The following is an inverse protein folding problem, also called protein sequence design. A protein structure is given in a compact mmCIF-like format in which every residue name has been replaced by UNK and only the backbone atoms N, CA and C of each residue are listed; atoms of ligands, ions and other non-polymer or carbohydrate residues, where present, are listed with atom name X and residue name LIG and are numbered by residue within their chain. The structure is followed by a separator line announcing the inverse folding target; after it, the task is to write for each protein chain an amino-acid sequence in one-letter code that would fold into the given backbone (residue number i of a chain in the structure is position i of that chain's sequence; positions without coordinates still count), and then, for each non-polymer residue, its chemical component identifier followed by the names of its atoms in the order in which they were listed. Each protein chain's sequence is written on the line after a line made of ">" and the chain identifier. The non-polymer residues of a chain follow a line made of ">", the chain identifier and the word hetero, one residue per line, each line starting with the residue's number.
data_IF_257042510811
#
_entry.id   IF_257042510811
#
_cell.length_a   1.000
_cell.length_b   1.000
_cell.length_c   1.000
_cell.angle_alpha   90.00
_cell.angle_beta   90.00
_cell.angle_gamma   90.00
#
_symmetry.space_group_name_H-M   'P 1'
#
loop_
_entity.id
_entity.type
_entity.pdbx_description
1 polymer ?
#
# COMPACT_ATOMS: atom_id res chain seq x y z
N UNK A 1 7.47 -21.76 -31.13
CA UNK A 1 7.47 -21.04 -29.38
C UNK A 1 8.55 -20.03 -30.19
N UNK A 2 8.23 -18.85 -29.89
CA UNK A 2 9.18 -17.39 -30.67
C UNK A 2 9.93 -17.72 -29.45
N UNK A 3 11.62 -18.14 -30.44
CA UNK A 3 12.97 -17.76 -30.11
C UNK A 3 12.91 -16.51 -29.22
N UNK A 4 13.87 -16.62 -27.90
CA UNK A 4 14.45 -15.14 -27.32
C UNK A 4 14.82 -14.29 -28.56
N UNK A 5 15.10 -13.48 -28.54
CA UNK A 5 15.76 -12.26 -29.03
C UNK A 5 16.92 -11.87 -28.63
N UNK A 6 18.08 -12.62 -28.79
CA UNK A 6 19.72 -11.76 -28.36
C UNK A 6 19.72 -10.91 -27.20
N UNK A 7 18.81 -9.83 -27.00
CA UNK A 7 19.12 -8.81 -26.18
C UNK A 7 17.99 -9.40 -24.97
N UNK A 8 16.76 -10.49 -25.44
CA UNK A 8 16.09 -10.89 -23.72
C UNK A 8 16.88 -11.92 -23.19
N UNK A 9 17.70 -12.64 -24.33
CA UNK A 9 19.06 -13.56 -23.71
C UNK A 9 19.87 -13.04 -23.21
N UNK A 10 20.43 -11.73 -22.98
CA UNK A 10 21.36 -10.69 -22.60
C UNK A 10 21.00 -10.70 -21.39
N UNK A 11 19.45 -9.77 -20.94
CA UNK A 11 19.29 -9.83 -19.59
C UNK A 11 18.91 -10.67 -19.04
N UNK A 12 18.80 -11.66 -19.53
CA UNK A 12 18.13 -12.86 -18.51
C UNK A 12 19.82 -13.53 -18.10
N UNK A 13 20.81 -13.35 -18.96
CA UNK A 13 21.54 -13.50 -18.22
C UNK A 13 22.75 -13.09 -17.51
N UNK A 14 22.40 -11.25 -17.66
CA UNK A 14 22.94 -10.32 -16.47
C UNK A 14 21.69 -10.48 -15.39
N UNK A 15 20.55 -10.86 -15.32
CA UNK A 15 20.02 -11.08 -14.22
C UNK A 15 20.10 -12.32 -13.25
N UNK A 16 20.89 -13.21 -13.76
CA UNK A 16 21.35 -14.48 -13.44
C UNK A 16 22.21 -14.33 -12.82
N UNK A 17 23.39 -13.66 -13.79
CA UNK A 17 24.64 -13.16 -13.03
C UNK A 17 24.12 -12.18 -11.43
N UNK A 18 23.64 -11.42 -11.66
CA UNK A 18 23.01 -10.77 -10.45
C UNK A 18 22.76 -11.95 -9.19
N UNK A 19 21.81 -12.76 -9.58
CA UNK A 19 21.25 -13.53 -8.52
C UNK A 19 22.64 -14.10 -8.04
N UNK A 20 23.35 -14.73 -8.84
CA UNK A 20 24.87 -15.60 -8.10
C UNK A 20 25.31 -14.54 -7.40
N UNK A 21 25.64 -13.14 -7.53
CA UNK A 21 26.59 -12.25 -6.93
C UNK A 21 25.71 -12.09 -5.38
N UNK A 22 24.46 -12.08 -5.38
CA UNK A 22 23.76 -12.00 -4.39
C UNK A 22 23.57 -13.57 -3.35
N UNK A 23 23.33 -14.24 -3.65
CA UNK A 23 24.08 -15.60 -3.06
C UNK A 23 25.30 -15.77 -2.46
N UNK A 24 26.25 -15.46 -3.28
CA UNK A 24 27.84 -15.03 -2.49
C UNK A 24 27.83 -14.25 -1.88
N UNK A 25 27.40 -13.45 -2.14
CA UNK A 25 27.59 -12.25 -0.81
C UNK A 25 26.89 -12.72 0.67
N UNK A 26 25.58 -13.39 0.51
CA UNK A 26 25.03 -13.93 1.27
C UNK A 26 25.87 -15.00 2.09
N UNK A 27 26.38 -15.87 1.83
CA UNK A 27 27.25 -16.92 2.50
C UNK A 27 28.44 -16.18 2.80
N UNK A 28 29.31 -15.32 1.88
CA UNK A 28 30.53 -14.02 2.06
C UNK A 28 30.22 -14.15 3.79
N UNK A 29 28.38 -13.14 4.16
CA UNK A 29 28.28 -12.28 5.02
C UNK A 29 28.04 -13.33 6.33
N UNK A 30 27.59 -14.38 6.29
CA UNK A 30 27.08 -15.43 6.82
C UNK A 30 28.62 -16.19 7.42
N UNK A 31 29.73 -15.99 6.52
CA UNK A 31 31.03 -16.52 6.99
C UNK A 31 31.41 -15.84 7.79
N UNK A 32 31.62 -14.28 7.97
CA UNK A 32 32.44 -13.50 8.67
C UNK A 32 31.56 -13.13 9.91
N UNK A 33 30.38 -13.23 10.36
CA UNK A 33 29.46 -13.68 11.01
C UNK A 33 29.81 -14.83 12.02
N UNK A 34 29.76 -16.00 11.36
CA UNK A 34 30.52 -17.26 12.14
C UNK A 34 31.96 -17.03 12.74
N UNK A 35 32.58 -16.43 11.93
CA UNK A 35 34.08 -16.28 12.81
C UNK A 35 34.02 -15.20 13.42
N UNK A 36 33.46 -14.25 13.31
CA UNK A 36 33.30 -13.01 14.26
C UNK A 36 32.72 -13.26 15.71
N UNK A 37 31.39 -14.37 15.76
CA UNK A 37 30.96 -15.23 16.86
C UNK A 37 32.37 -15.97 17.60
N UNK A 38 32.82 -16.63 17.07
CA UNK A 38 33.69 -17.51 17.98
C UNK A 38 34.76 -16.53 18.66
N UNK A 39 34.76 -15.42 18.62
CA UNK A 39 35.83 -14.74 19.51
C UNK A 39 34.56 -13.29 20.35
N UNK A 40 33.71 -14.24 20.45
CA UNK A 40 32.45 -13.14 21.04
C UNK A 40 31.67 -12.11 20.82
N UNK A 41 32.09 -11.85 19.27
CA UNK A 41 32.11 -10.71 18.24
C UNK A 41 30.33 -10.65 17.82
N UNK A 42 29.23 -10.49 18.39
CA UNK A 42 28.16 -10.45 17.85
C UNK A 42 27.51 -9.55 17.70
N UNK A 43 27.02 -9.35 15.83
CA UNK A 43 26.70 -8.09 15.59
C UNK A 43 24.67 -8.03 15.06
N UNK A 44 24.40 -7.10 14.30
CA UNK A 44 22.69 -7.18 14.46
C UNK A 44 22.37 -7.55 13.06
N UNK A 45 21.58 -8.10 12.88
CA UNK A 45 21.08 -9.14 11.65
C UNK A 45 21.04 -8.33 10.40
N UNK A 46 21.74 -7.27 10.22
CA UNK A 46 21.66 -6.22 9.17
C UNK A 46 22.98 -6.08 8.94
N UNK A 47 22.94 -6.59 7.36
CA UNK A 47 24.48 -6.83 6.48
C UNK A 47 25.13 -5.63 6.54
N UNK A 48 24.27 -4.04 6.46
CA UNK A 48 25.21 -2.73 6.28
C UNK A 48 25.44 -2.21 7.86
N UNK A 49 24.96 -2.94 9.02
CA UNK A 49 25.10 -2.57 10.10
C UNK A 49 26.84 -3.51 10.37
N UNK A 50 26.59 -4.49 9.94
CA UNK A 50 28.06 -5.28 10.26
C UNK A 50 28.98 -4.89 9.18
N UNK A 51 28.68 -4.24 7.86
CA UNK A 51 29.74 -3.78 7.45
C UNK A 51 30.54 -2.12 7.66
N UNK A 52 29.49 -1.67 7.90
CA UNK A 52 29.72 -0.08 8.34
C UNK A 52 30.67 -0.51 9.52
N UNK A 53 30.33 -1.24 10.78
CA UNK A 53 31.72 -1.69 12.00
C UNK A 53 32.51 -2.40 11.63
N UNK A 54 32.69 -3.26 10.45
CA UNK A 54 34.08 -4.12 10.59
C UNK A 54 35.27 -3.43 10.16
N UNK A 55 35.44 -2.35 10.14
CA UNK A 55 36.22 -1.98 9.99
C UNK A 55 36.85 -1.30 11.17
N UNK A 56 35.94 -0.75 11.99
CA UNK A 56 36.43 0.00 13.24
C UNK A 56 36.78 -1.97 14.27
N UNK A 57 36.36 -2.74 14.00
CA UNK A 57 36.25 -4.04 14.65
C UNK A 57 37.97 -4.83 14.53
N UNK A 58 38.06 -4.65 12.95
CA UNK A 58 39.50 -5.17 12.59
C UNK A 58 40.75 -4.01 12.84
N UNK A 59 40.38 -2.75 13.49
CA UNK A 59 41.35 -1.87 14.08
C UNK A 59 41.28 -1.42 15.38
N UNK A 60 40.43 -1.58 16.18
CA UNK A 60 40.24 -2.22 17.03
C UNK A 60 41.36 -3.46 18.25
N UNK A 61 42.32 -2.79 18.52
CA UNK A 61 43.35 -3.76 19.08
C UNK A 61 43.14 -4.66 20.73
N UNK A 62 41.48 -4.68 21.13
CA UNK A 62 40.97 -5.03 22.24
C UNK A 62 40.36 -5.97 22.05
N UNK A 63 40.16 -6.59 20.46
CA UNK A 63 39.10 -7.75 20.25
C UNK A 63 40.07 -8.76 19.98
N UNK A 64 41.09 -9.19 20.81
CA UNK A 64 42.27 -10.01 20.59
C UNK A 64 42.27 -10.95 19.73
N UNK A 65 41.83 -10.29 18.38
CA UNK A 65 41.49 -11.76 16.91
C UNK A 65 43.20 -11.86 16.50
N UNK A 66 43.19 -12.91 16.18
CA UNK A 66 44.24 -13.19 15.48
C UNK A 66 45.12 -12.56 14.19
N UNK A 67 45.81 -12.50 13.93
CA UNK A 67 46.57 -11.45 12.85
C UNK A 67 46.19 -11.94 11.77
N UNK A 68 46.43 -13.07 11.14
CA UNK A 68 45.99 -14.01 10.13
C UNK A 68 44.30 -13.94 9.96
N UNK A 69 43.75 -13.73 10.89
CA UNK A 69 41.92 -14.19 10.68
C UNK A 69 42.01 -12.15 10.61
N UNK A 70 42.24 -10.98 10.85
CA UNK A 70 42.08 -9.97 10.68
C UNK A 70 42.77 -9.68 9.23
N UNK A 71 43.54 -10.24 8.67
CA UNK A 71 43.79 -10.13 7.47
C UNK A 71 43.01 -11.06 6.01
N UNK A 72 42.30 -12.00 6.77
CA UNK A 72 41.42 -12.90 5.91
C UNK A 72 40.08 -11.84 6.31
N UNK A 73 39.66 -11.33 7.30
CA UNK A 73 38.42 -10.41 7.51
C UNK A 73 38.72 -9.43 6.62
N UNK A 74 39.64 -8.89 6.53
CA UNK A 74 40.22 -7.90 5.34
C UNK A 74 39.56 -8.01 3.86
N UNK A 75 40.65 -8.86 3.66
CA UNK A 75 40.11 -9.72 2.21
C UNK A 75 38.67 -9.73 2.15
N UNK A 76 37.84 -10.42 2.86
CA UNK A 76 36.62 -10.90 3.00
C UNK A 76 35.77 -9.35 2.49
N UNK A 77 35.92 -8.63 3.83
CA UNK A 77 35.26 -7.22 3.14
C UNK A 77 35.56 -6.49 2.04
N UNK A 78 36.99 -6.74 1.47
CA UNK A 78 36.91 -6.35 0.19
C UNK A 78 36.91 -6.61 -0.96
N UNK A 79 36.31 -8.01 -0.66
CA UNK A 79 35.33 -9.32 -1.82
C UNK A 79 33.97 -8.72 -1.46
N UNK A 80 33.41 -8.15 -0.30
CA UNK A 80 32.07 -8.04 -0.35
C UNK A 80 31.46 -6.56 -1.00
N UNK A 81 32.81 -5.50 -0.61
CA UNK A 81 32.60 -4.39 -1.55
C UNK A 81 32.91 -4.70 -3.02
N UNK A 82 33.23 -5.19 -3.40
CA UNK A 82 33.49 -5.90 -5.10
C UNK A 82 32.00 -6.58 -5.44
N UNK A 83 31.44 -7.21 -4.56
CA UNK A 83 29.89 -8.11 -4.92
C UNK A 83 28.95 -6.77 -5.65
N UNK A 84 29.20 -5.55 -4.05
CA UNK A 84 28.20 -4.62 -4.18
C UNK A 84 28.11 -4.22 -5.32
N UNK A 85 29.38 -3.86 -6.06
CA UNK A 85 30.05 -2.58 -6.80
C UNK A 85 29.52 -3.58 -8.51
N UNK A 86 30.02 -5.10 -8.56
CA UNK A 86 29.22 -6.01 -9.78
C UNK A 86 27.73 -6.03 -9.45
N UNK A 87 27.06 -6.57 -8.40
CA UNK A 87 25.28 -6.29 -8.16
C UNK A 87 24.99 -4.90 -8.89
N UNK A 88 25.37 -4.04 -8.88
CA UNK A 88 25.07 -2.42 -8.95
C UNK A 88 25.79 -2.41 -10.43
N UNK A 89 26.75 -2.70 -10.58
CA UNK A 89 26.97 -2.51 -12.08
C UNK A 89 25.90 -3.65 -12.88
N UNK A 90 25.43 -5.07 -12.70
CA UNK A 90 23.86 -5.52 -13.24
C UNK A 90 22.98 -5.03 -13.30
N UNK A 91 22.36 -4.37 -12.19
CA UNK A 91 21.47 -3.75 -11.80
C UNK A 91 21.21 -2.23 -12.77
N UNK A 92 22.20 -1.35 -13.00
CA UNK A 92 22.35 -0.64 -14.12
C UNK A 92 22.14 -0.81 -15.09
N UNK A 93 22.71 -2.56 -15.72
CA UNK A 93 22.62 -2.76 -16.66
C UNK A 93 21.14 -3.14 -17.40
N UNK A 94 20.81 -3.61 -16.44
CA UNK A 94 18.90 -4.10 -16.21
C UNK A 94 18.33 -3.02 -16.60
N UNK A 95 18.53 -2.16 -15.78
CA UNK A 95 17.86 -0.33 -15.65
C UNK A 95 18.35 0.56 -16.85
N UNK A 96 19.49 0.63 -17.26
CA UNK A 96 20.08 1.06 -18.45
C UNK A 96 18.55 1.57 -19.21
N UNK A 97 18.16 2.14 -20.08
CA UNK A 97 17.10 2.27 -20.96
C UNK A 97 18.00 1.46 -22.25
N UNK A 98 17.35 0.00 -22.12
CA UNK A 98 17.37 -0.86 -23.13
C UNK A 98 16.53 -0.47 -24.57
N UNK A 99 16.10 0.67 -24.58
CA UNK A 99 14.89 1.08 -25.18
C UNK A 99 13.41 0.08 -25.50
N UNK A 100 13.65 -0.52 -23.69
CA UNK A 100 12.47 -1.60 -22.84
C UNK A 100 11.37 -0.85 -22.29
N UNK A 101 10.62 -0.94 -22.82
CA UNK A 101 9.36 -0.59 -22.13
C UNK A 101 9.09 -1.07 -21.12
N UNK A 102 9.21 -0.82 -19.86
CA UNK A 102 9.10 -1.85 -18.46
C UNK A 102 7.09 -1.50 -18.52
N UNK A 103 6.61 -2.34 -18.78
CA UNK A 103 4.92 -2.38 -18.23
C UNK A 103 5.47 -3.47 -17.10
N UNK A 104 3.99 -2.81 -15.94
CA UNK A 104 3.27 -3.28 -14.74
C UNK A 104 2.04 -3.87 -15.24
N UNK A 105 1.96 -5.36 -15.10
CA UNK A 105 0.77 -5.72 -15.53
C UNK A 105 -0.18 -6.16 -13.96
N UNK A 106 -1.48 -6.43 -13.92
CA UNK A 106 -1.99 -6.46 -12.51
C UNK A 106 -2.20 -7.71 -12.31
N UNK A 107 -1.66 -8.44 -11.42
CA UNK A 107 -1.66 -9.91 -11.52
C UNK A 107 -3.07 -10.55 -10.67
N UNK A 108 -4.32 -9.61 -11.08
CA UNK A 108 -5.77 -10.16 -10.73
C UNK A 108 -5.66 -10.40 -12.37
N UNK A 109 -4.96 -9.56 -13.65
CA UNK A 109 -5.58 -10.00 -14.91
C UNK A 109 -4.36 -11.20 -15.21
N UNK A 110 -3.26 -10.97 -14.78
CA UNK A 110 -2.41 -12.48 -14.99
C UNK A 110 -2.73 -13.52 -14.53
N UNK A 111 -3.94 -13.66 -13.69
CA UNK A 111 -3.68 -14.88 -12.86
C UNK A 111 -5.15 -15.73 -14.22
N UNK A 112 -5.77 -14.82 -14.70
CA UNK A 112 -7.01 -15.21 -15.84
C UNK A 112 -6.26 -16.32 -16.83
N UNK A 113 -4.47 -16.39 -17.21
CA UNK A 113 -4.10 -16.57 -18.26
C UNK A 113 -3.23 -17.98 -17.84
N UNK A 114 -3.17 -18.43 -16.45
CA UNK A 114 -2.54 -19.48 -15.54
C UNK A 114 -3.11 -20.33 -16.34
N UNK A 115 -2.95 -21.43 -17.26
CA UNK A 115 -3.06 -22.91 -17.72
C UNK A 115 -3.70 -23.98 -16.85
N UNK A 116 -2.91 -23.49 -15.53
CA UNK A 116 -2.41 -24.78 -14.42
C UNK A 116 -3.48 -24.50 -13.68
N UNK A 117 -4.11 -23.78 -13.51
CA UNK A 117 -5.01 -23.20 -12.10
C UNK A 117 -4.24 -22.42 -10.96
N UNK A 118 -4.70 -22.74 -9.65
CA UNK A 118 -3.81 -21.94 -8.48
C UNK A 118 -3.58 -23.41 -7.99
N UNK A 119 -3.39 -24.31 -8.50
CA UNK A 119 -2.55 -25.35 -7.53
C UNK A 119 -0.97 -25.69 -7.77
N UNK A 120 -0.19 -25.39 -9.02
CA UNK A 120 0.41 -25.35 -9.21
C UNK A 120 1.82 -24.31 -9.69
N UNK A 121 1.72 -23.03 -8.87
CA UNK A 121 2.08 -22.16 -8.93
C UNK A 121 3.77 -22.24 -9.13
N UNK A 122 4.30 -21.99 -10.14
CA UNK A 122 5.82 -21.53 -10.17
C UNK A 122 5.89 -21.08 -10.93
N UNK A 123 7.15 -20.46 -10.51
CA UNK A 123 7.91 -19.49 -11.24
C UNK A 123 7.99 -19.02 -12.86
N UNK A 124 7.96 -20.44 -13.55
CA UNK A 124 7.72 -20.69 -14.89
C UNK A 124 6.38 -20.48 -15.46
N UNK A 125 5.25 -21.15 -14.87
CA UNK A 125 3.68 -20.23 -14.82
C UNK A 125 3.74 -19.33 -14.79
N UNK A 126 4.24 -18.67 -13.63
CA UNK A 126 3.86 -16.99 -13.45
C UNK A 126 4.56 -16.23 -14.87
N UNK A 127 5.52 -16.72 -15.46
CA UNK A 127 6.37 -15.78 -16.52
C UNK A 127 5.32 -16.50 -17.62
N UNK A 128 5.14 -17.57 -18.06
CA UNK A 128 4.46 -17.79 -18.61
C UNK A 128 2.77 -17.07 -18.97
N UNK A 129 2.10 -16.89 -17.71
CA UNK A 129 0.97 -16.11 -17.67
C UNK A 129 1.18 -14.53 -17.96
N UNK A 130 2.39 -13.96 -17.55
CA UNK A 130 2.44 -12.49 -17.70
C UNK A 130 2.93 -12.46 -19.12
N UNK A 131 3.28 -13.03 -19.65
CA UNK A 131 3.93 -12.93 -21.28
C UNK A 131 2.75 -12.89 -21.90
N UNK A 132 2.06 -14.03 -21.54
CA UNK A 132 0.33 -14.34 -22.48
C UNK A 132 -0.85 -12.80 -22.36
N UNK A 133 -0.34 -12.79 -20.60
CA UNK A 133 -1.39 -11.49 -20.65
C UNK A 133 -0.93 -9.95 -21.14
N UNK A 134 0.69 -9.74 -21.28
CA UNK A 134 1.56 -8.94 -21.85
C UNK A 134 1.20 -8.77 -23.60
N UNK A 135 0.91 -9.98 -23.81
CA UNK A 135 0.40 -9.59 -25.60
C UNK A 135 -1.25 -9.26 -25.76
N UNK A 136 -1.48 -8.97 -24.73
CA UNK A 136 -3.16 -8.49 -25.05
C UNK A 136 -3.69 -7.17 -25.14
N UNK A 137 -3.68 -6.55 -26.59
CA UNK A 137 -4.00 -5.33 -26.73
C UNK A 137 -4.85 -4.74 -25.79
N UNK A 138 -5.71 -4.95 -25.54
CA UNK A 138 -6.99 -4.81 -24.07
C UNK A 138 -6.30 -4.74 -22.47
N UNK A 139 -5.03 -5.02 -22.56
CA UNK A 139 -4.80 -5.28 -20.69
C UNK A 139 -4.22 -3.93 -20.61
N UNK A 140 -5.14 -3.62 -19.50
CA UNK A 140 -4.22 -2.32 -18.85
C UNK A 140 -3.13 -2.49 -18.08
N UNK A 141 -1.96 -1.72 -18.69
CA UNK A 141 -0.55 -1.47 -17.51
C UNK A 141 -0.91 -0.87 -16.19
N UNK A 142 -0.30 -0.97 -15.60
CA UNK A 142 -0.41 0.19 -14.05
C UNK A 142 1.09 0.74 -14.42
N UNK A 143 0.86 2.11 -14.86
CA UNK A 143 2.08 3.36 -14.64
C UNK A 143 2.81 3.11 -13.23
N UNK A 144 4.24 2.59 -13.55
CA UNK A 144 5.37 2.94 -12.61
C UNK A 144 5.44 4.10 -11.85
N UNK A 145 5.35 4.28 -10.45
CA UNK A 145 4.71 5.09 -9.65
C UNK A 145 6.03 5.61 -9.62
N UNK A 146 6.78 7.11 -9.83
CA UNK A 146 7.86 7.76 -9.04
C UNK A 146 8.03 7.16 -7.48
N UNK A 147 9.79 7.29 -6.93
CA UNK A 147 10.23 7.29 -5.60
C UNK A 147 9.21 8.37 -4.77
N UNK A 148 8.64 9.51 -5.37
CA UNK A 148 8.23 10.40 -4.15
C UNK A 148 6.84 9.73 -4.25
N UNK A 149 6.43 9.00 -4.63
CA UNK A 149 4.92 8.80 -4.48
C UNK A 149 5.10 7.22 -4.31
N UNK A 150 6.21 6.34 -3.66
CA UNK A 150 6.12 5.22 -3.47
C UNK A 150 6.31 6.00 -1.97
N UNK A 151 6.94 6.85 -1.68
CA UNK A 151 7.88 6.76 -0.44
C UNK A 151 6.13 7.48 0.59
N UNK A 152 5.80 8.51 -0.17
CA UNK A 152 4.12 8.77 0.29
C UNK A 152 3.49 7.28 1.03
N UNK A 153 3.11 6.50 -0.54
CA UNK A 153 2.35 5.29 -0.01
C UNK A 153 3.03 4.34 0.64
N UNK A 154 4.35 4.36 1.21
CA UNK A 154 4.93 3.33 2.52
C UNK A 154 4.69 4.64 3.82
N UNK A 155 4.19 5.67 3.86
CA UNK A 155 3.61 6.28 5.29
C UNK A 155 2.20 6.32 5.37
N UNK A 156 0.92 5.86 4.64
CA UNK A 156 -0.01 5.09 4.26
C UNK A 156 0.11 3.91 4.63
N UNK A 157 0.86 3.18 3.97
CA UNK A 157 1.24 1.50 4.48
C UNK A 157 1.28 1.32 6.20
N UNK A 158 2.09 2.04 6.37
CA UNK A 158 2.65 2.21 8.00
C UNK A 158 1.50 2.93 8.72
N UNK A 159 0.84 3.53 8.41
CA UNK A 159 -0.17 4.09 9.55
C UNK A 159 -1.31 2.91 9.57
N UNK A 160 -1.85 2.21 8.18
CA UNK A 160 -2.22 1.33 8.56
C UNK A 160 -2.22 0.31 9.42
N UNK A 161 -1.03 -0.35 9.06
CA UNK A 161 -0.05 -1.31 9.93
C UNK A 161 -0.18 -0.96 11.49
N UNK A 162 0.40 0.71 11.75
CA UNK A 162 0.46 0.87 13.12
C UNK A 162 -1.29 0.85 14.04
N UNK A 163 -1.94 1.15 13.07
CA UNK A 163 -3.42 0.81 13.26
C UNK A 163 -4.19 -0.40 13.62
N UNK A 164 -3.48 -1.31 13.08
CA UNK A 164 -4.07 -2.58 13.02
C UNK A 164 -3.40 -3.36 14.31
N UNK A 165 -2.27 -2.88 14.08
CA UNK A 165 -1.34 -3.30 15.50
C UNK A 165 -2.02 -2.82 16.81
N UNK A 166 -2.17 -1.63 16.99
CA UNK A 166 -3.46 -0.91 17.79
C UNK A 166 -4.82 -1.39 18.22
N UNK A 167 -5.56 -1.95 17.15
CA UNK A 167 -6.66 -2.58 17.55
C UNK A 167 -6.44 -3.87 17.91
N UNK A 168 -5.13 -4.68 17.96
CA UNK A 168 -4.71 -6.07 18.11
C UNK A 168 -4.91 -5.93 20.11
N UNK A 169 -3.68 -4.60 20.15
CA UNK A 169 -3.39 -4.41 21.13
C UNK A 169 -4.40 -4.32 21.95
N UNK A 170 -5.49 -3.01 21.89
CA UNK A 170 -6.68 -2.82 22.60
C UNK A 170 -7.32 -3.82 22.87
N UNK A 171 -7.73 -5.00 21.78
CA UNK A 171 -8.29 -6.37 22.00
C UNK A 171 -7.29 -7.56 23.28
N UNK A 172 -6.19 -7.20 23.24
CA UNK A 172 -5.70 -8.13 24.16
C UNK A 172 -5.77 -7.58 25.33
N UNK A 173 -5.98 -6.25 25.82
CA UNK A 173 -5.62 -5.30 27.03
C UNK A 173 -7.21 -6.09 27.14
N UNK A 174 -8.08 -6.17 26.41
CA UNK A 174 -9.75 -6.03 26.69
C UNK A 174 -9.48 -7.64 27.36
N UNK A 175 -9.20 -8.68 26.33
CA UNK A 175 -9.06 -10.19 26.53
C UNK A 175 -8.62 -10.35 28.41
N UNK A 176 -7.22 -10.28 28.36
CA UNK A 176 -6.73 -9.90 29.72
C UNK A 176 -7.75 -9.37 30.81
N UNK A 177 -8.06 -8.35 30.83
CA UNK A 177 -9.02 -7.71 31.83
C UNK A 177 -10.04 -8.78 32.14
N UNK A 178 -10.66 -9.56 30.96
CA UNK A 178 -12.11 -9.78 31.07
C UNK A 178 -11.69 -11.37 31.97
N UNK A 179 -10.64 -11.74 32.03
CA UNK A 179 -10.50 -12.92 32.79
C UNK A 179 -10.34 -12.78 34.05
N UNK A 180 -10.24 -11.31 34.70
CA UNK A 180 -10.28 -10.88 35.87
C UNK A 180 -11.52 -10.06 35.98
N UNK A 181 -12.72 -10.55 35.05
CA UNK A 181 -13.63 -9.90 35.79
C UNK A 181 -14.05 -8.61 35.24
N UNK A 182 -13.35 -7.82 34.91
CA UNK A 182 -13.68 -7.15 34.56
C UNK A 182 -13.60 -6.55 32.97
N UNK A 183 -14.88 -6.05 32.47
CA UNK A 183 -15.64 -5.67 31.49
C UNK A 183 -15.51 -3.77 31.16
N UNK A 184 -15.44 -3.61 30.06
CA UNK A 184 -15.19 -1.97 29.80
C UNK A 184 -16.64 -2.20 28.48
N UNK A 185 -16.83 -0.81 28.51
CA UNK A 185 -16.88 -0.50 27.03
C UNK A 185 -16.28 -0.59 26.33
N UNK A 186 -16.90 -0.90 24.71
CA UNK A 186 -15.91 -1.20 23.69
C UNK A 186 -15.37 0.06 23.03
N UNK A 187 -15.73 0.96 23.39
CA UNK A 187 -14.73 2.30 22.89
C UNK A 187 -13.11 2.16 23.51
N UNK A 188 -12.43 2.54 22.23
CA UNK A 188 -11.01 2.57 22.60
C UNK A 188 -10.51 3.69 24.14
N UNK A 189 -11.63 4.63 23.49
CA UNK A 189 -11.24 6.15 24.37
C UNK A 189 -11.69 6.00 25.68
N UNK A 190 -13.24 5.29 26.05
CA UNK A 190 -13.42 4.92 27.25
C UNK A 190 -12.62 3.84 27.85
N UNK A 191 -12.30 2.69 27.25
CA UNK A 191 -11.02 2.32 27.80
C UNK A 191 -9.52 2.75 27.97
N UNK A 192 -9.03 3.64 26.89
CA UNK A 192 -7.93 4.63 27.36
C UNK A 192 -8.08 5.76 28.58
N UNK A 193 -9.32 5.94 28.98
CA UNK A 193 -9.61 6.45 30.28
C UNK A 193 -9.64 6.01 31.39
N UNK A 194 -10.65 4.91 31.30
CA UNK A 194 -10.66 4.05 32.38
C UNK A 194 -9.63 3.09 33.06
N UNK A 195 -8.10 2.91 32.52
CA UNK A 195 -7.33 1.86 32.11
C UNK A 195 -6.38 2.69 33.57
N UNK A 196 -5.91 3.63 33.67
CA UNK A 196 -5.04 3.94 34.48
C UNK A 196 -5.68 4.00 36.20
N UNK A 197 -6.90 4.72 35.76
CA UNK A 197 -7.50 4.43 37.50
C UNK A 197 -7.57 2.63 37.80
N UNK A 198 -7.78 2.33 36.90
CA UNK A 198 -7.90 0.49 37.23
C UNK A 198 -6.67 0.07 37.69
N UNK A 199 -5.39 0.65 36.98
CA UNK A 199 -3.79 0.19 37.36
C UNK A 199 -3.78 1.03 38.62
N UNK A 200 -4.31 1.42 39.05
CA UNK A 200 -3.85 2.41 40.84
C UNK A 200 -5.35 2.07 41.80
N UNK A 201 -6.02 1.79 41.20
CA UNK A 201 -7.18 1.33 42.57
C UNK A 201 -6.14 -0.21 42.89
N UNK A 202 -5.96 -0.14 44.67
CA UNK A 202 -5.33 -0.94 45.27
C UNK A 202 -6.37 -1.72 45.39
N UNK A 203 -7.88 -1.51 45.77
CA UNK A 203 -8.65 -2.46 46.10
C UNK A 203 -9.27 -3.59 45.17
N UNK A 204 -9.12 -3.37 43.42
CA UNK A 204 -9.29 -4.44 42.91
C UNK A 204 -8.20 -5.95 43.08
N UNK A 205 -8.93 -6.98 42.94
CA UNK A 205 -8.19 -8.23 43.10
C UNK A 205 -7.42 -8.50 41.63
N UNK A 206 -6.48 -7.26 40.79
CA UNK A 206 -5.35 -7.89 39.77
C UNK A 206 -3.96 -7.70 40.41
N UNK A 207 -3.42 -9.22 39.76
CA UNK A 207 -2.04 -9.92 40.16
C UNK A 207 -1.35 -8.51 39.90
N UNK A 208 0.04 -8.30 40.87
CA UNK A 208 0.77 -7.48 40.47
C UNK A 208 1.92 -8.30 38.92
N UNK A 209 1.63 -8.77 38.53
CA UNK A 209 2.17 -9.45 37.05
C UNK A 209 1.39 -8.81 36.13
N UNK A 210 0.34 -8.85 36.07
CA UNK A 210 -1.01 -8.45 35.31
C UNK A 210 -1.33 -6.88 35.20
N UNK A 211 -1.39 -5.89 36.38
CA UNK A 211 -1.01 -4.65 36.44
C UNK A 211 0.37 -4.20 35.90
N UNK A 212 1.77 -4.82 35.60
CA UNK A 212 2.60 -5.05 35.13
C UNK A 212 2.39 -4.73 33.29
N UNK A 213 2.21 -6.36 33.31
CA UNK A 213 1.54 -6.38 31.87
C UNK A 213 0.54 -5.18 30.90
N UNK A 214 -0.11 -5.11 32.02
CA UNK A 214 -1.74 -4.10 31.05
C UNK A 214 -0.88 -2.85 31.80
N UNK A 215 0.05 -1.73 32.39
CA UNK A 215 1.02 -0.80 32.43
C UNK A 215 2.20 -0.72 31.03
N UNK A 216 2.35 -1.78 30.95
CA UNK A 216 3.70 -2.00 29.41
C UNK A 216 2.59 -1.81 28.08
N UNK A 217 1.45 -2.23 28.55
CA UNK A 217 0.94 -3.01 27.49
C UNK A 217 0.16 -1.27 26.94
N UNK A 218 -0.04 -0.26 28.00
CA UNK A 218 -0.84 1.05 27.44
C UNK A 218 -0.14 2.04 27.58
N UNK A 219 1.55 2.11 27.93
CA UNK A 219 2.75 2.77 27.01
C UNK A 219 2.75 2.23 25.58
N UNK A 220 2.72 1.43 25.40
CA UNK A 220 3.01 0.81 23.67
C UNK A 220 1.62 1.01 23.20
N UNK A 221 0.37 1.08 23.33
CA UNK A 221 -0.78 1.83 22.77
C UNK A 221 -0.41 3.35 22.90
N UNK A 222 0.04 4.12 23.87
CA UNK A 222 0.25 5.24 23.88
C UNK A 222 1.71 6.08 22.63
N UNK A 223 2.33 4.72 22.52
CA UNK A 223 3.72 4.93 21.41
C UNK A 223 2.69 4.98 19.59
N UNK A 224 2.44 3.82 19.64
CA UNK A 224 1.39 3.49 18.80
C UNK A 224 0.84 4.20 17.49
N UNK A 225 0.01 5.13 18.75
CA UNK A 225 -0.99 6.69 18.91
C UNK A 225 -0.37 7.61 18.22
N UNK A 226 1.19 7.93 18.94
CA UNK A 226 2.20 8.72 18.31
C UNK A 226 2.53 8.70 17.47
N UNK A 227 3.02 7.50 16.25
CA UNK A 227 3.61 7.24 15.37
C UNK A 227 2.39 7.14 14.50
N UNK A 228 0.99 7.14 14.42
CA UNK A 228 0.10 7.20 13.79
C UNK A 228 -0.20 8.71 13.56
N UNK A 229 -0.25 9.10 14.72
CA UNK A 229 -0.05 10.89 14.29
C UNK A 229 0.72 11.36 13.33
N UNK A 230 1.85 11.02 13.67
CA UNK A 230 3.33 11.59 12.96
C UNK A 230 3.05 11.01 11.55
N UNK A 231 2.30 9.93 11.10
CA UNK A 231 2.34 9.47 9.71
C UNK A 231 1.15 10.29 9.29
N UNK A 232 0.03 10.85 10.05
CA UNK A 232 -1.06 11.37 9.17
C UNK A 232 -0.51 13.16 9.45
N UNK A 233 0.65 13.30 10.33
CA UNK A 233 1.16 14.89 10.02
C UNK A 233 1.71 14.81 8.30
N UNK A 234 2.60 13.88 8.21
CA UNK A 234 2.82 13.61 7.10
C UNK A 234 1.88 13.69 5.76
N UNK A 235 0.78 12.57 5.73
CA UNK A 235 0.17 12.48 4.61
C UNK A 235 -0.64 13.59 4.39
N UNK A 236 -0.75 14.90 5.90
CA UNK A 236 -1.62 16.03 5.40
C UNK A 236 -1.23 17.09 5.21
N UNK A 237 0.36 17.12 5.12
CA UNK A 237 1.22 17.83 4.53
C UNK A 237 1.86 17.69 3.20
N UNK A 238 1.54 16.63 2.73
CA UNK A 238 1.58 15.90 1.63
C UNK A 238 0.32 16.73 0.76
N UNK A 239 -0.94 16.48 1.11
CA UNK A 239 -2.18 16.93 0.93
C UNK A 239 -2.20 18.20 0.88
N UNK A 240 -1.50 19.14 1.57
CA UNK A 240 -1.22 20.61 1.41
C UNK A 240 -0.46 21.19 0.88
N UNK A 241 0.49 20.05 -0.15
CA UNK A 241 1.45 21.12 -0.77
C UNK A 241 1.33 20.59 -2.06
N UNK A 242 0.85 18.90 -2.24
CA UNK A 242 0.76 18.95 -3.45
C UNK A 242 -1.16 19.66 -4.58
N UNK A 243 -1.03 19.85 -6.02
CA UNK A 243 -1.41 20.93 -5.74
C UNK A 243 -2.82 20.07 -6.58
N UNK A 244 -2.94 18.66 -7.03
CA UNK A 244 -3.72 17.46 -7.14
C UNK A 244 -4.57 17.30 -6.40
N UNK A 245 -3.95 17.06 -4.95
CA UNK A 245 -4.34 16.34 -3.95
C UNK A 245 -5.12 17.83 -2.91
N UNK A 246 -4.87 19.19 -3.27
CA UNK A 246 -5.55 20.20 -2.59
C UNK A 246 -7.20 20.47 -3.74
N UNK A 247 -6.88 20.33 -5.09
CA UNK A 247 -7.83 19.83 -5.64
C UNK A 247 -9.00 18.80 -4.70
N UNK A 248 -8.42 17.72 -4.85
CA UNK A 248 -9.04 16.39 -4.62
C UNK A 248 -9.81 16.94 -3.48
N UNK A 249 -9.56 17.58 -2.39
CA UNK A 249 -9.70 17.78 -0.85
C UNK A 249 -11.17 19.04 -1.16
N UNK A 250 -11.17 19.59 -2.44
CA UNK A 250 -12.40 20.20 -2.68
C UNK A 250 -13.54 19.14 -2.66
N UNK A 251 -13.87 18.09 -3.06
CA UNK A 251 -14.56 17.25 -3.13
C UNK A 251 -15.73 17.02 -1.95
N UNK A 252 -16.49 16.87 -2.11
CA UNK A 252 -17.30 16.25 -0.85
C UNK A 252 -17.01 14.80 -0.25
N UNK A 253 -16.47 14.35 0.79
CA UNK A 253 -16.14 13.18 1.39
C UNK A 253 -14.85 12.97 1.21
N UNK A 254 -13.28 13.81 0.40
CA UNK A 254 -12.53 13.25 0.38
C UNK A 254 -11.99 14.14 1.25
N UNK A 255 -11.36 12.98 2.29
CA UNK A 255 -10.05 13.99 2.76
C UNK A 255 -8.90 13.94 2.84
N UNK A 256 -7.86 14.58 3.57
CA UNK A 256 -6.24 14.90 3.32
C UNK A 256 -5.65 13.42 2.88
N UNK A 257 -5.81 12.31 3.92
CA UNK A 257 -5.80 11.09 3.86
C UNK A 257 -6.34 10.66 2.73
N UNK A 258 -7.26 10.56 1.99
CA UNK A 258 -7.81 10.12 1.11
C UNK A 258 -7.29 10.65 -0.34
N UNK A 259 -7.22 12.28 -0.48
CA UNK A 259 -6.50 13.33 -1.49
C UNK A 259 -5.06 12.69 -1.74
N UNK A 260 -4.50 12.83 -0.33
CA UNK A 260 -3.01 12.29 -0.64
C UNK A 260 -2.80 10.77 -1.08
N UNK A 261 -3.81 9.96 -0.84
CA UNK A 261 -3.95 8.38 -1.63
C UNK A 261 -4.20 8.48 -2.61
N UNK A 262 -5.10 9.26 -3.27
CA UNK A 262 -5.41 8.90 -4.60
C UNK A 262 -4.20 9.41 -5.54
N UNK A 263 -3.36 10.96 -5.22
CA UNK A 263 -2.99 11.47 -6.05
C UNK A 263 -1.33 10.78 -6.03
N UNK A 264 -1.09 9.74 -5.36
CA UNK A 264 0.34 9.01 -4.77
C UNK A 264 -0.14 7.75 -5.53
N UNK A 265 -1.18 7.24 -5.34
CA UNK A 265 -1.79 5.51 -6.49
C UNK A 265 -1.91 6.05 -7.97
N UNK A 266 -1.88 7.19 -7.96
CA UNK A 266 -2.29 7.40 -9.82
C UNK A 266 -1.88 8.62 -10.19
N UNK A 267 -0.46 8.58 -10.53
CA UNK A 267 0.25 9.51 -11.32
C UNK A 267 -0.30 10.59 -12.45
N UNK A 268 -0.44 10.12 -13.36
CA UNK A 268 -1.15 10.25 -14.26
C UNK A 268 -2.85 9.17 -14.70
N UNK A 269 -4.10 10.15 -14.76
CA UNK A 269 -5.71 9.75 -14.88
C UNK A 269 -5.75 9.74 -16.24
N UNK A 270 -5.06 10.73 -17.22
CA UNK A 270 -5.31 10.16 -18.91
C UNK A 270 -4.83 8.75 -19.33
N UNK A 271 -4.21 8.01 -18.43
CA UNK A 271 -4.76 6.27 -18.40
C UNK A 271 -6.05 5.75 -18.60
N UNK A 272 -6.88 6.36 -17.90
CA UNK A 272 -8.07 5.93 -17.88
C UNK A 272 -9.02 6.35 -19.02
N UNK A 273 -9.76 5.57 -20.08
CA UNK A 273 -10.31 6.11 -21.25
C UNK A 273 -11.48 7.04 -20.58
N UNK A 274 -11.89 7.29 -19.30
CA UNK A 274 -13.32 7.51 -18.90
C UNK A 274 -13.31 7.50 -17.78
N UNK A 275 -14.13 8.15 -16.66
CA UNK A 275 -14.61 8.40 -15.81
C UNK A 275 -15.12 7.00 -15.09
N UNK A 276 -15.86 6.40 -15.87
CA UNK A 276 -16.52 5.29 -15.65
C UNK A 276 -15.00 3.99 -15.27
N UNK A 277 -13.93 3.88 -16.57
CA UNK A 277 -13.24 3.13 -16.33
C UNK A 277 -12.14 3.04 -14.80
N UNK A 278 -12.18 4.17 -14.14
CA UNK A 278 -11.78 5.02 -13.45
C UNK A 278 -12.53 3.89 -12.26
N UNK A 279 -13.51 4.31 -12.00
CA UNK A 279 -14.55 3.87 -10.62
C UNK A 279 -14.36 2.35 -11.16
N UNK A 280 -14.15 1.45 -12.19
CA UNK A 280 -14.29 0.32 -12.28
C UNK A 280 -12.87 -0.25 -11.52
N UNK A 281 -12.05 0.75 -12.03
CA UNK A 281 -10.20 0.40 -11.66
C UNK A 281 -10.34 0.15 -10.08
N UNK A 282 -11.23 1.15 -9.51
CA UNK A 282 -10.97 1.20 -7.85
C UNK A 282 -12.04 0.09 -7.07
N UNK A 283 -12.27 -0.70 -8.31
CA UNK A 283 -13.52 -1.82 -7.89
C UNK A 283 -14.57 -0.81 -7.06
N UNK A 284 -14.95 0.20 -7.63
CA UNK A 284 -16.27 0.67 -6.85
C UNK A 284 -17.67 0.57 -8.10
N UNK A 285 -17.60 0.12 -9.18
CA UNK A 285 -18.48 -0.29 -10.43
C UNK A 285 -19.04 -1.13 -9.77
N UNK A 286 -20.52 -1.30 -9.93
CA UNK A 286 -21.02 -2.68 -9.84
C UNK A 286 -20.86 -4.03 -10.43
N UNK A 287 -21.14 -5.03 -10.72
CA UNK A 287 -20.96 -6.42 -11.58
C UNK A 287 -22.02 -6.01 -12.33
N UNK A 288 -21.70 -6.25 -13.15
CA UNK A 288 -22.54 -6.80 -14.34
C UNK A 288 -22.73 -8.16 -15.06
N UNK A 289 -24.43 -8.43 -15.19
CA UNK A 289 -25.05 -9.65 -15.34
C UNK A 289 -25.68 -9.52 -16.48
N UNK A 290 -25.43 -9.24 -17.85
CA UNK A 290 -26.29 -9.30 -18.76
C UNK A 290 -26.52 -10.25 -19.94
N UNK A 291 -27.84 -10.56 -20.06
CA UNK A 291 -28.21 -11.84 -20.61
C UNK A 291 -29.57 -11.58 -21.85
N UNK A 292 -29.60 -11.90 -22.88
CA UNK A 292 -30.93 -11.37 -23.72
C UNK A 292 -31.79 -10.18 -23.36
N UNK A 293 -30.69 -9.01 -23.25
CA UNK A 293 -31.09 -7.60 -23.69
C UNK A 293 -31.73 -7.13 -22.24
N UNK A 294 -31.19 -8.10 -21.22
CA UNK A 294 -31.52 -7.57 -19.55
C UNK A 294 -30.59 -7.20 -18.94
N UNK A 295 -30.24 -6.22 -18.65
CA UNK A 295 -29.20 -5.65 -17.97
C UNK A 295 -29.43 -5.60 -16.22
N UNK A 296 -28.93 -6.70 -15.82
CA UNK A 296 -28.68 -6.34 -14.44
C UNK A 296 -27.59 -6.49 -13.63
N UNK A 297 -27.17 -5.30 -12.34
CA UNK A 297 -26.56 -4.89 -11.75
C UNK A 297 -26.26 -5.33 -10.71
N UNK A 298 -25.20 -6.17 -9.76
CA UNK A 298 -25.13 -6.50 -8.50
C UNK A 298 -24.11 -5.74 -7.69
N UNK A 299 -23.66 -6.53 -6.98
CA UNK A 299 -23.01 -5.89 -5.45
C UNK A 299 -21.42 -5.35 -6.52
N UNK A 300 -20.93 -4.47 -6.03
CA UNK A 300 -18.92 -3.65 -6.43
C UNK A 300 -18.76 -4.88 -6.49
N UNK A 301 -17.46 -4.46 -7.73
CA UNK A 301 -16.78 -6.03 -8.32
C UNK A 301 -15.74 -6.02 -7.27
N UNK A 302 -15.65 -5.02 -6.11
CA UNK A 302 -14.17 -5.27 -5.20
C UNK A 302 -13.03 -5.53 -5.77
N UNK A 303 -12.76 -5.71 -7.00
CA UNK A 303 -11.60 -5.50 -8.32
C UNK A 303 -10.47 -4.55 -8.13
N UNK A 304 -9.77 -4.33 -7.29
CA UNK A 304 -9.31 -3.09 -7.23
C UNK A 304 -8.82 -2.90 -6.10
N UNK A 305 -7.38 -1.49 -6.23
CA UNK A 305 -6.73 -1.47 -4.84
C UNK A 305 -7.85 -1.22 -3.67
N UNK A 306 -7.65 -1.84 -2.79
CA UNK A 306 -8.18 -2.49 -1.40
C UNK A 306 -8.09 -0.73 -0.50
N UNK A 307 -7.16 0.12 -0.24
CA UNK A 307 -6.52 1.09 0.24
C UNK A 307 -7.50 2.00 -0.17
N UNK A 308 -7.42 2.35 -1.43
CA UNK A 308 -8.06 3.55 -2.13
C UNK A 308 -9.40 3.21 -2.16
N UNK A 309 -9.79 2.08 -2.31
CA UNK A 309 -11.02 1.76 -1.85
C UNK A 309 -12.22 2.33 -0.36
N UNK A 310 -11.46 1.58 0.09
CA UNK A 310 -11.92 1.78 1.55
C UNK A 310 -11.75 3.35 2.33
N UNK A 311 -10.98 4.30 1.65
CA UNK A 311 -10.72 5.65 2.05
C UNK A 311 -11.76 6.43 1.28
N UNK A 312 -12.40 6.22 0.06
CA UNK A 312 -13.50 6.82 -0.68
C UNK A 312 -14.49 6.07 0.15
N UNK A 313 -14.68 5.06 0.25
CA UNK A 313 -15.70 4.36 0.98
C UNK A 313 -16.11 5.60 2.55
N UNK A 314 -14.99 5.39 3.33
CA UNK A 314 -14.52 5.50 4.51
C UNK A 314 -15.21 7.80 4.33
N UNK A 315 -14.36 7.83 3.43
CA UNK A 315 -14.87 9.46 3.29
C UNK A 315 -16.70 9.41 2.73
N UNK A 316 -17.01 8.81 1.51
CA UNK A 316 -18.61 8.74 1.64
C UNK A 316 -18.94 8.57 2.66
N UNK A 317 -18.89 7.56 3.77
CA UNK A 317 -19.66 7.22 4.87
C UNK A 317 -19.98 8.55 5.98
N UNK A 318 -18.28 9.62 5.76
CA UNK A 318 -18.58 10.59 6.63
C UNK A 318 -19.47 11.80 5.47
N UNK A 319 -19.61 12.15 4.42
CA UNK A 319 -20.53 13.01 4.11
C UNK A 319 -21.92 12.10 3.93
N UNK A 320 -22.38 10.62 4.04
CA UNK A 320 -23.69 10.75 4.06
C UNK A 320 -24.19 10.54 5.39
N UNK A 321 -23.58 10.49 6.49
CA UNK A 321 -23.91 11.09 7.73
C UNK A 321 -24.35 12.49 8.30
N UNK A 322 -23.40 13.26 7.54
CA UNK A 322 -23.79 14.78 8.26
C UNK A 322 -24.16 15.44 6.54
N UNK A 323 -25.08 14.83 5.59
CA UNK A 323 -25.45 14.97 4.30
C UNK A 323 -27.08 16.04 4.90
N UNK A 324 -27.73 15.47 5.62
CA UNK A 324 -28.60 16.40 6.16
C UNK A 324 -28.99 17.67 6.86
N UNK A 325 -27.44 18.32 6.94
CA UNK A 325 -26.84 19.34 7.73
C UNK A 325 -26.35 20.31 6.50
N UNK A 326 -26.87 19.66 5.38
CA UNK A 326 -26.14 20.84 4.15
C UNK A 326 -27.78 20.33 2.77
N UNK A 327 -26.88 22.01 2.56
CA UNK A 327 -28.56 21.85 1.43
C UNK A 327 -27.70 22.31 -0.33
N UNK A 328 -25.96 21.67 -0.48
CA UNK A 328 -25.75 21.67 -1.60
C UNK A 328 -26.29 20.25 -2.53
N UNK A 329 -26.56 20.57 -3.56
CA UNK A 329 -26.76 19.62 -4.58
C UNK A 329 -26.55 17.79 -4.51
N UNK A 330 -25.02 17.79 -4.36
CA UNK A 330 -24.95 16.57 -3.55
C UNK A 330 -25.68 16.24 -2.35
N UNK A 331 -25.94 16.77 -1.31
CA UNK A 331 -26.18 16.91 0.30
C UNK A 331 -27.55 16.51 -0.24
N UNK A 332 -28.32 16.86 -1.22
CA UNK A 332 -29.89 17.17 -1.56
C UNK A 332 -29.75 15.35 -1.98
N UNK A 333 -29.13 15.36 -2.89
CA UNK A 333 -28.99 13.97 -3.75
C UNK A 333 -29.22 12.93 -2.52
N UNK A 334 -27.79 12.95 -1.75
CA UNK A 334 -27.28 12.07 -0.62
C UNK A 334 -28.96 11.50 0.27
N UNK A 335 -29.60 12.35 0.37
CA UNK A 335 -30.74 12.29 1.77
C UNK A 335 -31.94 11.39 0.64
N UNK A 336 -32.07 12.09 -0.55
CA UNK A 336 -33.29 11.47 -1.53
C UNK A 336 -33.08 10.15 -1.66
N UNK A 337 -31.53 9.96 -2.35
CA UNK A 337 -31.29 8.38 -2.41
C UNK A 337 -30.77 7.38 -0.88
N UNK A 338 -30.31 8.18 -0.14
CA UNK A 338 -30.11 7.44 1.41
C UNK A 338 -31.66 6.45 1.74
N UNK A 339 -32.92 7.45 1.76
CA UNK A 339 -34.26 7.36 1.29
C UNK A 339 -34.76 6.02 0.63
N UNK A 340 -34.53 6.24 -0.63
CA UNK A 340 -34.90 5.33 -1.83
C UNK A 340 -34.09 3.67 -1.93
N UNK A 341 -32.91 3.40 -1.46
CA UNK A 341 -31.60 2.51 -1.62
C UNK A 341 -31.11 1.87 -0.28
N UNK A 342 -31.35 2.88 0.49
CA UNK A 342 -30.64 2.50 1.96
C UNK A 342 -29.26 2.90 2.12
N UNK A 343 -28.44 2.81 3.69
CA UNK A 343 -27.59 3.61 3.74
C UNK A 343 -26.45 3.29 2.92
N UNK A 344 -26.24 1.41 2.95
CA UNK A 344 -24.85 1.16 2.38
C UNK A 344 -25.00 1.25 0.76
N UNK A 345 -26.07 1.25 0.45
CA UNK A 345 -26.19 1.84 -1.46
C UNK A 345 -25.58 2.89 -1.44
N UNK A 346 -26.47 3.80 -0.52
CA UNK A 346 -25.70 5.42 -0.70
C UNK A 346 -24.62 6.09 -0.57
N UNK A 347 -23.67 5.02 0.63
CA UNK A 347 -22.27 5.50 0.37
C UNK A 347 -21.58 4.83 -0.68
N UNK A 348 -21.45 3.27 -1.15
CA UNK A 348 -21.19 3.12 -2.26
C UNK A 348 -21.55 3.99 -3.24
N UNK A 349 -22.57 4.36 -3.74
CA UNK A 349 -22.80 5.01 -4.67
C UNK A 349 -21.83 6.73 -4.78
N UNK A 350 -22.24 7.26 -3.99
CA UNK A 350 -21.09 8.23 -3.75
C UNK A 350 -19.94 8.06 -3.81
N UNK A 351 -19.43 7.11 -3.08
CA UNK A 351 -17.92 6.78 -3.31
C UNK A 351 -17.43 6.57 -4.88
N UNK A 352 -18.26 5.97 -5.59
CA UNK A 352 -18.29 5.82 -7.14
C UNK A 352 -18.00 7.07 -7.97
N UNK A 353 -19.44 7.91 -7.38
CA UNK A 353 -19.52 9.44 -7.49
C UNK A 353 -18.06 9.84 -7.75
N UNK A 354 -17.66 10.44 -6.67
CA UNK A 354 -16.57 10.48 -5.86
C UNK A 354 -15.45 10.62 -6.73
N UNK A 355 -15.09 8.60 -7.06
CA UNK A 355 -13.62 8.79 -7.82
C UNK A 355 -14.13 9.05 -9.65
N UNK A 356 -15.56 9.28 -10.13
CA UNK A 356 -15.74 9.46 -11.65
C UNK A 356 -15.28 10.73 -11.53
N UNK A 357 -15.85 12.07 -10.33
CA UNK A 357 -15.65 13.58 -10.35
C UNK A 357 -14.14 13.82 -10.53
N UNK A 358 -13.42 12.89 -9.37
CA UNK A 358 -12.01 12.79 -9.07
C UNK A 358 -11.00 13.12 -10.58
N UNK A 359 -11.39 11.65 -11.72
CA UNK A 359 -11.25 11.35 -13.00
C UNK A 359 -11.62 12.89 -13.79
N UNK A 360 -12.23 13.40 -13.61
CA UNK A 360 -12.79 14.45 -14.16
C UNK A 360 -11.82 15.74 -13.78
N UNK A 361 -11.79 16.24 -12.20
CA UNK A 361 -10.70 17.22 -12.30
C UNK A 361 -9.49 17.00 -12.11
N UNK A 362 -8.84 15.48 -12.23
CA UNK A 362 -7.18 14.87 -12.51
C UNK A 362 -7.28 15.28 -13.70
N UNK A 363 -7.96 15.13 -14.87
CA UNK A 363 -7.60 15.10 -16.49
C UNK A 363 -8.63 16.65 -17.24
N UNK A 364 -9.23 16.94 -16.89
CA UNK A 364 -9.74 18.29 -17.28
C UNK A 364 -8.89 19.63 -16.75
N UNK A 365 -8.10 19.53 -15.55
CA UNK A 365 -7.11 20.74 -14.69
C UNK A 365 -8.50 21.43 -13.89
N UNK A 366 -9.63 21.29 -14.58
CA UNK A 366 -10.63 22.47 -13.63
C UNK A 366 -11.05 22.04 -12.21
N UNK A 367 -11.31 23.21 -11.31
CA UNK A 367 -11.73 22.88 -9.86
C UNK A 367 -13.30 22.26 -9.70
N UNK A 368 -13.30 21.61 -8.51
CA UNK A 368 -14.47 20.84 -8.30
C UNK A 368 -15.57 21.97 -8.35
N UNK A 369 -16.80 22.33 -8.78
CA UNK A 369 -18.08 22.95 -8.16
C UNK A 369 -19.47 22.09 -8.26
N UNK A 370 -19.71 22.17 -7.02
CA UNK A 370 -20.53 21.79 -6.47
C UNK A 370 -22.20 21.98 -6.95
N UNK A 371 -22.22 22.87 -8.38
CA UNK A 371 -23.59 23.03 -8.63
C UNK A 371 -23.47 23.03 -10.40
N UNK A 372 -22.21 21.73 -10.83
CA UNK A 372 -21.86 21.74 -12.34
C UNK A 372 -22.77 20.74 -12.95
N UNK A 373 -23.41 21.20 -13.49
CA UNK A 373 -24.55 20.51 -14.27
C UNK A 373 -24.20 20.05 -15.40
N UNK A 374 -24.11 18.64 -15.81
CA UNK A 374 -23.22 18.12 -16.85
C UNK A 374 -24.35 18.47 -17.92
N UNK A 375 -23.68 19.37 -19.47
CA UNK A 375 -24.70 19.01 -20.09
C UNK A 375 -24.44 17.89 -20.63
N UNK A 376 -25.76 17.44 -21.20
CA UNK A 376 -26.15 16.19 -21.39
C UNK A 376 -25.87 16.07 -22.78
N UNK A 377 -24.98 15.23 -23.63
CA UNK A 377 -24.79 15.50 -24.84
C UNK A 377 -25.99 14.91 -25.78
N UNK A 378 -26.47 15.63 -26.78
CA UNK A 378 -27.80 15.78 -27.54
C UNK A 378 -27.77 14.03 -28.13
N UNK A 379 -28.63 13.50 -28.24
CA UNK A 379 -29.00 12.50 -28.49
C UNK A 379 -28.70 12.71 -30.18
N UNK A 380 -27.66 11.40 -30.40
CA UNK A 380 -27.04 11.86 -31.82
C UNK A 380 -28.70 11.67 -32.75
N UNK A 381 -29.02 12.60 -33.21
CA UNK A 381 -29.94 12.88 -34.25
C UNK A 381 -29.51 11.53 -35.91
N UNK A 382 -30.07 10.74 -35.77
CA UNK A 382 -30.37 9.59 -37.36
C UNK A 382 -30.37 10.66 -38.14
N UNK A 383 -29.44 11.02 -38.83
CA UNK A 383 -29.54 10.92 -40.23
C UNK A 383 -30.39 10.26 -41.10
N UNK A 384 -31.72 10.79 -41.04
CA UNK A 384 -32.38 10.40 -42.01
C UNK A 384 -31.59 10.63 -43.64
N UNK A 385 -31.60 9.14 -44.13
CA UNK A 385 -31.51 9.19 -45.26
C UNK A 385 -32.39 9.37 -46.52
N UNK A 386 -32.85 10.89 -47.21
CA UNK A 386 -33.35 10.73 -48.22
C UNK A 386 -32.91 10.79 -49.53
#
# INVERSE_FOLDING_TARGET
>A
MPVKSAAQQGILSIHKLREGFKEERTALINRIRGLLAEFGLVFAQSPDALHAALPDVLEDASNELPGDLRLALDRSLKHWGRLDDEMAWCEQRITRPTGLDARILPAQHVGAYRVVGARSKNDATDAAAICEAASRPHLHTVSVKSAAQQGILSIHKLREGFKEERTALINRIRGLMAEFGLVFAQSPDALHAALPDVLEDASNELPGELRLALDRSLKHWGHLDAEMAWCEQRITQHARTDERAKKASELLGIGPITASAVVATVDDFTQFKSAKQFGGWTGLAPSQNSSGGKTKLGGITKRGDVYLRTLLIQGAKSAVMTAHKRKDPISLWLVQLKERVGWQKAIVALANKNARILWCVMTRGDRFDPNHVPKRSQPCQEVAAA
#
